data_IF_506857427502
#
_entry.id   IF_506857427502
#
_cell.length_a   1.000
_cell.length_b   1.000
_cell.length_c   1.000
_cell.angle_alpha   90.00
_cell.angle_beta   90.00
_cell.angle_gamma   90.00
#
_symmetry.space_group_name_H-M   'P 1'
#
loop_
_entity.id
_entity.type
_entity.pdbx_description
1 polymer ?
#
# COMPACT_ATOMS: atom_id res chain seq x y z
N UNK A 1 38.11 -12.81 -28.60
CA UNK A 1 36.76 -11.54 -28.39
C UNK A 1 36.71 -11.53 -26.65
N UNK A 2 37.24 -11.50 -25.92
CA UNK A 2 36.67 -11.48 -24.46
C UNK A 2 35.09 -11.10 -23.86
N UNK A 3 34.09 -11.90 -23.66
CA UNK A 3 32.69 -11.30 -23.20
C UNK A 3 32.48 -10.44 -22.05
N UNK A 4 32.27 -9.22 -22.16
CA UNK A 4 32.09 -8.41 -21.08
C UNK A 4 30.87 -8.98 -20.24
N UNK A 5 31.48 -9.89 -18.99
CA UNK A 5 30.59 -10.05 -17.97
C UNK A 5 29.88 -8.40 -17.32
N UNK A 6 28.22 -9.11 -17.67
CA UNK A 6 27.63 -7.97 -17.17
C UNK A 6 27.67 -8.18 -15.57
N UNK A 7 27.73 -6.85 -14.99
CA UNK A 7 28.18 -7.02 -13.23
C UNK A 7 26.92 -6.91 -13.09
N UNK A 8 26.06 -7.36 -11.94
CA UNK A 8 25.37 -7.40 -11.08
C UNK A 8 25.05 -6.24 -10.35
N UNK A 9 23.71 -5.65 -10.18
CA UNK A 9 23.13 -4.48 -9.93
C UNK A 9 23.58 -4.30 -8.70
N UNK A 10 23.96 -3.17 -8.98
CA UNK A 10 24.28 -2.13 -7.11
C UNK A 10 23.17 -2.49 -6.42
N UNK A 11 22.86 -3.86 -5.74
CA UNK A 11 22.32 -3.07 -4.08
C UNK A 11 23.23 -2.41 -3.97
N UNK A 12 22.98 -1.12 -3.59
CA UNK A 12 23.31 -0.37 -2.82
C UNK A 12 23.10 -0.81 -1.04
N UNK A 13 23.74 -1.56 -0.25
CA UNK A 13 23.52 -1.51 0.97
C UNK A 13 23.99 -0.47 2.17
N UNK A 14 22.64 0.50 2.00
CA UNK A 14 22.85 1.66 2.84
C UNK A 14 21.92 1.39 3.72
N UNK A 15 22.74 1.26 5.22
CA UNK A 15 22.09 0.97 6.60
C UNK A 15 21.55 -0.86 6.51
N UNK A 16 22.87 -2.13 6.85
CA UNK A 16 22.21 -3.05 7.07
C UNK A 16 21.37 -3.27 7.27
N UNK A 17 20.42 -4.46 6.70
CA UNK A 17 19.23 -5.62 7.09
C UNK A 17 17.59 -5.50 6.16
N UNK A 18 17.48 -4.41 5.36
CA UNK A 18 16.81 -3.90 4.84
C UNK A 18 16.62 -4.05 3.13
N UNK A 19 15.54 -5.00 2.31
CA UNK A 19 15.53 -4.85 0.83
C UNK A 19 14.57 -4.14 0.40
N UNK A 20 15.19 -3.18 -0.18
CA UNK A 20 14.37 -1.89 -0.67
C UNK A 20 14.31 -2.04 -2.25
N UNK A 21 13.69 -1.86 -3.06
CA UNK A 21 13.19 -1.74 -4.16
C UNK A 21 12.70 -0.71 -4.74
N UNK A 22 13.31 0.07 -6.24
CA UNK A 22 12.97 1.38 -6.72
C UNK A 22 11.79 0.26 -7.51
N UNK A 23 10.63 1.53 -7.66
CA UNK A 23 9.16 0.76 -8.39
C UNK A 23 8.63 2.25 -8.66
N UNK A 24 7.18 1.97 -9.48
CA UNK A 24 6.24 2.67 -9.13
C UNK A 24 5.10 2.38 -8.77
N UNK A 25 4.44 3.07 -7.88
CA UNK A 25 2.81 2.43 -6.96
C UNK A 25 2.05 3.34 -7.86
N UNK A 26 0.76 2.58 -8.17
CA UNK A 26 -0.45 3.15 -8.98
C UNK A 26 -1.16 2.43 -8.45
N UNK A 27 -2.70 3.60 -8.26
CA UNK A 27 -3.58 3.49 -7.35
C UNK A 27 -4.89 3.61 -8.68
N UNK A 28 -5.28 2.44 -9.33
CA UNK A 28 -6.22 2.66 -9.79
C UNK A 28 -7.86 2.27 -9.77
N UNK A 29 -8.64 3.19 -9.69
CA UNK A 29 -10.06 3.28 -9.45
C UNK A 29 -10.73 3.81 -8.94
N UNK A 30 -9.90 5.39 -8.25
CA UNK A 30 -10.35 6.81 -8.05
C UNK A 30 -10.38 7.36 -9.34
N UNK A 31 -10.93 8.77 -8.64
CA UNK A 31 -11.09 9.85 -9.45
C UNK A 31 -9.88 10.58 -9.61
N UNK A 32 -9.03 10.30 -9.11
CA UNK A 32 -7.54 10.80 -9.14
C UNK A 32 -6.62 9.66 -9.05
N UNK A 33 -5.85 9.27 -10.32
CA UNK A 33 -4.94 8.32 -10.16
C UNK A 33 -3.30 8.49 -9.54
N UNK A 34 -3.37 7.90 -8.20
CA UNK A 34 -1.54 7.93 -7.91
C UNK A 34 -0.93 7.05 -9.08
N UNK A 35 0.04 7.73 -9.49
CA UNK A 35 0.93 7.12 -10.23
C UNK A 35 2.31 8.00 -9.70
N UNK A 36 3.17 6.97 -8.91
CA UNK A 36 4.55 8.05 -9.02
C UNK A 36 5.63 6.70 -8.47
N UNK A 37 7.10 7.27 -8.95
CA UNK A 37 7.99 6.42 -8.63
C UNK A 37 8.48 6.41 -6.83
N UNK A 38 8.04 4.88 -6.37
CA UNK A 38 8.17 4.57 -5.19
C UNK A 38 9.67 4.14 -4.87
N UNK A 39 10.48 4.41 -3.38
CA UNK A 39 11.14 3.45 -2.64
C UNK A 39 10.19 2.73 -1.92
N UNK A 40 10.40 1.28 -1.99
CA UNK A 40 9.55 -0.06 -1.58
C UNK A 40 10.38 -0.79 -0.58
N UNK A 41 10.00 -0.53 0.57
CA UNK A 41 10.66 -1.77 1.71
C UNK A 41 10.12 -3.00 2.08
N UNK A 42 10.75 -3.99 1.51
CA UNK A 42 9.97 -5.21 1.99
C UNK A 42 10.53 -5.67 3.74
N UNK A 43 9.70 -6.17 4.32
CA UNK A 43 9.32 -6.20 5.28
C UNK A 43 8.49 -7.47 5.90
N UNK A 44 8.65 -9.00 6.08
CA UNK A 44 8.16 -9.77 6.91
C UNK A 44 7.55 -9.63 8.60
N UNK A 45 8.01 -8.60 9.13
CA UNK A 45 7.90 -8.48 10.39
C UNK A 45 6.30 -7.57 10.12
N UNK A 46 5.79 -6.51 9.78
CA UNK A 46 4.52 -6.19 9.59
C UNK A 46 3.41 -6.69 8.62
N UNK A 47 2.28 -6.33 9.47
CA UNK A 47 1.28 -7.02 8.68
C UNK A 47 0.62 -5.96 8.15
N UNK A 48 1.02 -4.91 8.08
CA UNK A 48 0.62 -3.72 7.63
C UNK A 48 1.32 -3.06 6.14
N UNK A 49 0.87 -2.42 5.18
CA UNK A 49 1.43 -1.45 4.41
C UNK A 49 2.08 -0.32 4.92
N UNK A 50 2.74 -0.01 5.23
CA UNK A 50 2.86 1.63 5.89
C UNK A 50 3.63 2.85 4.89
N UNK A 51 2.54 3.42 4.95
CA UNK A 51 3.04 4.55 4.17
C UNK A 51 3.40 6.08 4.72
N UNK A 52 3.93 6.62 4.07
CA UNK A 52 4.98 7.84 4.86
C UNK A 52 3.79 9.02 5.43
N UNK A 53 4.05 9.78 6.09
CA UNK A 53 2.82 10.37 7.25
C UNK A 53 1.98 11.64 6.58
N UNK A 54 2.97 12.21 5.46
CA UNK A 54 2.89 13.34 4.49
C UNK A 54 1.96 12.85 3.06
N UNK A 55 2.31 11.50 3.20
CA UNK A 55 1.17 10.41 2.02
C UNK A 55 0.52 9.70 2.13
N UNK A 56 -0.35 9.62 3.59
CA UNK A 56 -0.99 8.72 3.82
C UNK A 56 -2.79 9.22 3.43
N UNK A 57 -2.86 10.20 4.00
CA UNK A 57 -4.25 11.08 3.14
C UNK A 57 -4.17 10.92 2.23
N UNK A 58 -3.91 11.60 1.56
CA UNK A 58 -3.86 11.36 -0.47
C UNK A 58 -3.70 9.87 -0.45
N UNK A 59 -3.07 9.09 -0.10
CA UNK A 59 -3.75 7.90 -0.36
C UNK A 59 -4.47 6.81 -0.11
N UNK A 60 -5.11 7.02 1.28
CA UNK A 60 -6.44 6.46 1.73
C UNK A 60 -7.27 7.20 0.74
N UNK A 61 -7.56 8.44 0.21
CA UNK A 61 -8.62 8.99 -0.63
C UNK A 61 -8.34 8.46 -1.76
N UNK A 62 -7.65 8.28 -2.18
CA UNK A 62 -7.54 7.42 -3.23
C UNK A 62 -8.20 6.22 -3.70
N UNK A 63 -7.39 5.63 -2.62
CA UNK A 63 -7.53 4.02 -2.13
C UNK A 63 -9.40 3.44 -2.17
N UNK A 64 -9.96 4.57 -1.08
CA UNK A 64 -10.92 4.96 -1.27
C UNK A 64 -11.86 6.09 -2.07
N UNK A 65 -12.09 6.34 -3.51
CA UNK A 65 -12.32 7.50 -3.80
C UNK A 65 -13.52 7.92 -3.56
N UNK A 66 -14.52 8.63 -4.28
CA UNK A 66 -15.80 9.50 -4.02
C UNK A 66 -15.77 9.82 -3.06
N UNK A 67 -15.20 10.40 -2.00
CA UNK A 67 -14.86 11.04 -0.36
C UNK A 67 -15.51 9.69 0.12
N UNK A 68 -15.30 8.24 0.09
CA UNK A 68 -15.43 7.23 0.91
C UNK A 68 -14.94 7.18 1.99
N UNK A 69 -13.64 7.26 1.96
CA UNK A 69 -13.06 7.71 3.14
C UNK A 69 -13.22 8.43 4.01
N UNK A 70 -13.45 9.23 3.37
CA UNK A 70 -14.05 10.10 4.65
C UNK A 70 -15.02 10.14 5.48
N UNK A 71 -16.60 9.57 4.51
CA UNK A 71 -17.81 9.10 4.51
C UNK A 71 -17.88 7.84 6.00
N UNK A 72 -16.84 6.53 5.51
CA UNK A 72 -17.35 5.50 5.92
C UNK A 72 -16.31 4.70 6.76
N UNK A 73 -15.29 5.42 6.60
CA UNK A 73 -14.23 5.57 7.79
C UNK A 73 -13.62 6.80 8.59
N UNK A 74 -13.50 6.37 10.43
CA UNK A 74 -12.97 6.92 11.17
C UNK A 74 -11.67 6.24 12.14
N UNK A 75 -11.20 7.19 12.75
CA UNK A 75 -10.20 7.02 13.56
C UNK A 75 -10.76 6.31 15.39
N UNK A 76 -10.31 5.90 15.36
CA UNK A 76 -10.75 4.73 16.64
C UNK A 76 -9.57 5.10 17.89
N UNK A 77 -10.10 6.39 18.74
CA UNK A 77 -9.28 7.49 19.69
C UNK A 77 -8.71 6.18 21.11
N UNK A 78 -9.75 5.15 20.94
CA UNK A 78 -9.70 4.59 22.35
C UNK A 78 -8.35 3.56 21.76
N UNK A 79 -7.92 2.61 20.77
CA UNK A 79 -7.30 1.73 20.24
C UNK A 79 -6.03 2.33 19.42
N UNK A 80 -5.53 3.39 19.93
CA UNK A 80 -4.33 4.59 19.31
C UNK A 80 -4.45 4.94 18.29
N UNK A 81 -5.50 5.22 18.11
CA UNK A 81 -5.45 5.97 16.48
C UNK A 81 -5.47 4.93 15.06
N UNK A 82 -6.24 3.77 15.47
CA UNK A 82 -6.21 2.88 14.23
C UNK A 82 -7.62 3.16 13.29
N UNK A 83 -7.15 3.40 11.97
CA UNK A 83 -8.31 3.89 10.95
C UNK A 83 -9.05 2.75 10.79
N UNK A 84 -10.73 2.35 11.21
CA UNK A 84 -11.71 1.68 10.86
C UNK A 84 -12.75 2.28 10.11
N UNK A 85 -13.08 1.38 9.09
CA UNK A 85 -13.99 1.33 8.32
C UNK A 85 -15.87 0.76 8.31
N UNK A 86 -16.75 0.84 7.50
CA UNK A 86 -17.77 0.21 7.19
C UNK A 86 -16.66 -0.99 6.22
N UNK A 87 -17.50 -1.92 6.53
CA UNK A 87 -16.96 -2.92 5.33
C UNK A 87 -17.27 -2.65 3.57
N UNK A 88 -18.45 -1.84 3.55
CA UNK A 88 -18.78 -1.76 2.59
C UNK A 88 -17.85 -0.52 1.74
N UNK A 89 -16.91 -0.15 2.31
CA UNK A 89 -15.89 0.89 1.73
C UNK A 89 -14.68 0.10 0.41
N UNK A 90 -14.86 -1.25 1.27
CA UNK A 90 -14.08 -2.29 0.79
C UNK A 90 -14.89 -3.01 -0.47
N UNK A 91 -16.27 -3.48 -0.21
CA UNK A 91 -16.91 -4.42 -0.98
C UNK A 91 -17.20 -3.86 -2.63
N UNK A 92 -17.45 -2.70 -2.04
CA UNK A 92 -18.24 -1.79 -3.50
C UNK A 92 -16.83 -0.42 -4.17
N UNK A 93 -16.26 0.17 -3.00
CA UNK A 93 -15.32 1.48 -3.36
C UNK A 93 -14.17 1.62 -3.61
N UNK A 94 -13.13 0.74 -3.04
CA UNK A 94 -11.99 -0.06 -3.03
C UNK A 94 -10.98 0.22 -4.42
N UNK A 95 -10.31 0.84 -4.69
CA UNK A 95 -9.43 1.12 -6.00
C UNK A 95 -8.32 -0.33 -5.94
N UNK A 96 -7.58 -0.63 -7.46
CA UNK A 96 -6.63 -1.35 -7.07
C UNK A 96 -5.69 -0.79 -7.06
N UNK A 97 -4.77 -1.49 -6.46
CA UNK A 97 -3.40 -1.29 -6.04
C UNK A 97 -2.29 -2.07 -7.08
N UNK A 98 -1.78 -1.14 -7.68
CA UNK A 98 -0.18 -1.55 -8.79
C UNK A 98 1.11 -1.63 -8.73
N UNK A 99 2.09 -2.37 -8.11
CA UNK A 99 3.02 -2.11 -7.68
C UNK A 99 3.75 -2.65 -8.58
N UNK A 100 4.74 -1.72 -9.75
CA UNK A 100 5.87 -2.08 -10.59
C UNK A 100 7.30 -1.90 -10.46
N UNK A 101 7.96 -2.78 -10.89
CA UNK A 101 8.99 -3.13 -10.48
C UNK A 101 9.79 -3.15 -12.12
N UNK A 102 10.75 -2.59 -12.37
CA UNK A 102 12.05 -2.78 -13.63
C UNK A 102 13.52 -3.80 -13.30
N UNK A 103 13.39 -4.77 -13.70
CA UNK A 103 14.61 -5.72 -13.54
C UNK A 103 15.90 -5.15 -14.16
N UNK A 104 16.92 -6.00 -13.72
CA UNK A 104 17.90 -5.59 -14.62
C UNK A 104 18.14 -5.82 -15.81
N UNK A 105 17.11 -6.16 -16.30
CA UNK A 105 17.21 -6.78 -18.69
C UNK A 105 16.49 -6.22 -18.68
N UNK A 106 15.59 -5.06 -18.05
CA UNK A 106 14.71 -4.09 -18.43
C UNK A 106 13.07 -4.38 -18.38
N UNK A 107 13.21 -5.55 -18.25
CA UNK A 107 11.65 -6.29 -18.05
C UNK A 107 10.83 -5.30 -16.48
N UNK A 108 9.60 -5.06 -17.08
CA UNK A 108 8.87 -4.37 -16.16
C UNK A 108 7.80 -5.66 -15.44
N UNK A 109 7.66 -5.57 -14.28
CA UNK A 109 6.48 -6.85 -13.74
C UNK A 109 6.06 -6.06 -12.61
N UNK A 110 4.74 -6.58 -12.60
CA UNK A 110 3.63 -6.08 -12.22
C UNK A 110 2.83 -6.69 -11.33
N UNK A 111 2.92 -5.74 -9.88
CA UNK A 111 2.33 -6.71 -8.83
C UNK A 111 0.85 -6.35 -8.53
N UNK A 112 -0.59 -6.78 -8.74
CA UNK A 112 -1.78 -6.12 -8.07
C UNK A 112 -2.03 -7.03 -6.54
N UNK A 113 -2.54 -6.06 -5.59
CA UNK A 113 -2.90 -6.00 -4.51
C UNK A 113 -4.28 -6.50 -4.65
N UNK A 114 -4.46 -7.48 -3.98
CA UNK A 114 -6.16 -8.12 -4.15
C UNK A 114 -6.86 -7.01 -2.48
N UNK A 115 -7.80 -6.62 -3.34
CA UNK A 115 -9.20 -5.67 -2.22
C UNK A 115 -9.35 -6.63 -0.97
N UNK A 116 -9.10 -8.02 -0.86
CA UNK A 116 -9.60 -8.79 0.45
C UNK A 116 -8.22 -8.72 0.85
N UNK A 117 -7.07 -8.66 0.61
CA UNK A 117 -5.61 -8.35 1.38
C UNK A 117 -5.53 -7.15 2.19
N UNK A 118 -6.12 -6.14 1.74
CA UNK A 118 -5.89 -4.38 2.05
C UNK A 118 -6.61 -4.26 3.10
N UNK A 119 -7.55 -4.94 3.53
CA UNK A 119 -8.75 -5.13 4.45
C UNK A 119 -8.57 -6.32 5.58
N UNK A 120 -9.07 -6.08 6.51
CA UNK A 120 -9.21 -7.37 7.41
C UNK A 120 -10.65 -6.81 8.75
N UNK A 121 -11.61 -7.93 8.13
CA UNK A 121 -12.72 -7.94 8.51
C UNK A 121 -12.65 -8.35 10.23
N UNK A 122 -13.42 -7.01 11.44
CA UNK A 122 -13.24 -7.49 12.34
C UNK A 122 -15.18 -7.15 13.28
N UNK A 123 -15.15 -7.86 14.12
CA UNK A 123 -16.27 -7.37 14.46
C UNK A 123 -16.99 -6.21 16.11
N UNK A 124 -17.17 -5.07 15.77
CA UNK A 124 -17.61 -4.20 16.34
C UNK A 124 -18.20 -4.56 17.51
N UNK A 125 -18.75 -3.85 18.71
CA UNK A 125 -19.14 -3.89 20.06
C UNK A 125 -20.59 -4.22 20.03
N UNK A 126 -21.01 -3.64 18.79
CA UNK A 126 -22.50 -4.47 18.70
C UNK A 126 -22.76 -5.31 18.04
N UNK A 127 -22.13 -5.66 17.84
CA UNK A 127 -21.88 -6.95 16.27
C UNK A 127 -22.39 -6.42 14.82
N UNK A 128 -21.34 -5.00 14.83
CA UNK A 128 -21.35 -4.96 13.28
C UNK A 128 -20.07 -5.35 13.04
N UNK A 129 -20.00 -5.55 11.51
CA UNK A 129 -19.36 -5.74 10.65
C UNK A 129 -17.94 -4.76 10.40
N UNK A 130 -16.93 -4.70 10.76
CA UNK A 130 -16.06 -3.04 10.14
C UNK A 130 -14.66 -4.00 9.41
N UNK A 131 -14.04 -3.08 9.57
CA UNK A 131 -13.31 -3.47 8.05
C UNK A 131 -11.94 -2.39 8.58
N UNK A 132 -10.80 -3.28 9.02
CA UNK A 132 -9.07 -2.10 9.47
C UNK A 132 -8.47 -2.19 8.12
N UNK A 133 -8.50 -1.52 7.59
CA UNK A 133 -7.51 -1.19 6.50
C UNK A 133 -5.81 -1.62 6.96
N UNK A 134 -5.56 -2.16 6.26
CA UNK A 134 -3.94 -2.63 5.82
C UNK A 134 -2.86 -2.15 5.69
N UNK A 135 -3.34 -0.81 5.69
CA UNK A 135 -2.89 0.48 4.93
C UNK A 135 -2.52 1.31 6.22
N UNK A 136 -1.27 1.46 6.92
CA UNK A 136 -1.01 2.27 8.08
C UNK A 136 -0.31 3.63 8.01
N UNK A 137 -0.21 4.70 8.40
CA UNK A 137 0.85 5.64 8.43
C UNK A 137 1.88 5.48 9.43
N UNK A 138 2.90 5.04 8.87
CA UNK A 138 4.22 4.79 9.51
C UNK A 138 4.48 6.11 10.76
N UNK A 139 4.39 5.24 12.11
CA UNK A 139 4.91 6.04 13.25
C UNK A 139 5.83 6.88 12.93
#
# INVERSE_FOLDING_TARGET
MPEAKALPPQVHLHHRGMWVVKGRVKALGGLTTWDGPAQIALETSTSYMLVPPFRYLPFMRNLLPNGAFDLLCGVDKINKGIVICSCEARDKLVARISLAFTDDWGATHSFELRKEDLFETVTGKHGEQLCVPQVQQRP
#
